data_IF_704915953225
#
_entry.id   IF_704915953225
#
_cell.length_a   1.000
_cell.length_b   1.000
_cell.length_c   1.000
_cell.angle_alpha   90.00
_cell.angle_beta   90.00
_cell.angle_gamma   90.00
#
_symmetry.space_group_name_H-M   'P 1'
#
loop_
_entity.id
_entity.type
_entity.pdbx_description
1 polymer ?
#
# COMPACT_ATOMS: atom_id res chain seq x y z
N UNK A 1 -4.29 -22.85 14.95
CA UNK A 1 -2.94 -22.78 14.51
C UNK A 1 -2.03 -23.80 14.55
N UNK A 2 -1.47 -24.11 13.41
CA UNK A 2 -0.36 -25.53 13.58
C UNK A 2 0.82 -25.30 14.58
N UNK A 3 1.27 -25.67 15.48
CA UNK A 3 2.31 -25.46 16.25
C UNK A 3 3.79 -24.81 15.13
N UNK A 4 3.89 -25.22 14.49
CA UNK A 4 4.81 -25.50 12.78
C UNK A 4 4.45 -23.25 12.63
N UNK A 5 3.46 -23.20 12.35
CA UNK A 5 2.73 -21.60 12.17
C UNK A 5 2.78 -20.86 13.14
N UNK A 6 2.72 -21.16 14.39
CA UNK A 6 3.22 -20.35 15.85
C UNK A 6 4.57 -20.14 15.44
N UNK A 7 5.49 -21.14 15.09
CA UNK A 7 7.01 -21.22 15.53
C UNK A 7 7.38 -20.19 14.22
N UNK A 8 6.88 -20.20 12.54
CA UNK A 8 7.10 -18.98 11.81
C UNK A 8 6.78 -17.79 12.23
N UNK A 9 5.77 -17.15 13.02
CA UNK A 9 4.99 -16.11 13.09
C UNK A 9 6.15 -15.73 14.37
N UNK A 10 6.64 -16.34 15.02
CA UNK A 10 7.54 -15.90 16.40
C UNK A 10 9.01 -15.94 15.71
N UNK A 11 9.08 -16.76 14.80
CA UNK A 11 10.88 -16.07 13.98
C UNK A 11 10.55 -15.12 13.75
N UNK A 12 9.48 -14.59 12.61
CA UNK A 12 9.47 -13.60 11.48
C UNK A 12 9.45 -12.72 12.82
N UNK A 13 8.57 -12.16 13.68
CA UNK A 13 8.46 -11.52 15.03
C UNK A 13 9.92 -10.93 16.01
N UNK A 14 10.72 -12.18 16.12
CA UNK A 14 11.68 -11.45 16.36
C UNK A 14 12.95 -11.51 15.13
N UNK A 15 12.69 -12.13 14.41
CA UNK A 15 13.81 -11.54 13.50
C UNK A 15 13.36 -9.35 12.77
N UNK A 16 12.57 -9.59 13.46
CA UNK A 16 11.81 -8.03 12.99
C UNK A 16 12.38 -7.43 13.91
N UNK A 17 12.09 -7.57 14.92
CA UNK A 17 12.02 -6.88 16.40
C UNK A 17 13.96 -6.66 16.59
N UNK A 18 14.64 -8.04 16.02
CA UNK A 18 15.92 -7.95 16.07
C UNK A 18 16.83 -6.78 15.11
N UNK A 19 16.28 -6.55 13.77
CA UNK A 19 16.31 -6.05 12.95
C UNK A 19 16.22 -3.79 13.07
N UNK A 20 15.20 -4.26 14.17
CA UNK A 20 14.81 -2.86 14.08
C UNK A 20 16.15 -2.15 14.97
N UNK A 21 16.17 -2.98 16.29
CA UNK A 21 17.38 -2.39 17.10
C UNK A 21 18.59 -2.58 16.44
N UNK A 22 19.28 -3.52 15.88
CA UNK A 22 19.91 -3.13 15.28
C UNK A 22 21.00 -2.80 14.10
N UNK A 23 19.32 -1.83 13.66
CA UNK A 23 19.59 -1.26 12.49
C UNK A 23 18.86 0.33 12.30
N UNK A 24 19.19 0.45 13.89
CA UNK A 24 18.87 1.85 14.40
C UNK A 24 19.55 3.71 13.40
N UNK A 25 21.04 3.00 13.31
CA UNK A 25 21.98 3.65 12.72
C UNK A 25 22.31 3.44 11.50
N UNK A 26 21.65 2.38 10.85
CA UNK A 26 22.13 2.53 9.33
C UNK A 26 20.40 2.37 8.08
N UNK A 27 20.20 3.40 7.45
CA UNK A 27 19.05 2.99 6.72
C UNK A 27 19.53 1.84 5.39
N UNK A 28 18.48 1.04 5.58
CA UNK A 28 19.10 0.03 4.49
C UNK A 28 18.67 0.91 2.91
N UNK A 29 19.45 -0.38 1.79
CA UNK A 29 19.47 0.54 0.54
C UNK A 29 18.53 -1.03 0.11
N UNK A 30 17.67 -0.03 -0.23
CA UNK A 30 16.58 -1.16 -1.29
C UNK A 30 16.78 -0.97 -2.78
N UNK A 31 16.28 -1.75 -3.47
CA UNK A 31 16.11 -2.46 -5.05
C UNK A 31 14.93 -0.77 -5.48
N UNK A 32 15.86 0.06 -6.34
CA UNK A 32 14.89 1.04 -6.63
C UNK A 32 13.54 0.43 -7.45
N UNK A 33 12.44 0.63 -7.56
CA UNK A 33 11.23 0.60 -7.77
C UNK A 33 10.30 1.76 -8.24
N UNK A 34 10.51 1.94 -9.87
CA UNK A 34 10.22 2.91 -10.37
C UNK A 34 8.75 3.52 -10.19
N UNK A 35 7.53 2.71 -9.43
CA UNK A 35 6.55 3.08 -9.24
C UNK A 35 6.37 4.17 -8.01
N UNK A 36 7.31 3.95 -7.35
CA UNK A 36 7.43 4.60 -5.99
C UNK A 36 8.34 6.03 -6.39
N UNK A 37 8.89 6.32 -7.29
CA UNK A 37 10.01 7.21 -7.79
C UNK A 37 9.03 8.19 -8.77
N UNK A 38 7.62 8.02 -9.21
CA UNK A 38 6.91 8.34 -9.93
C UNK A 38 5.80 8.96 -8.68
N UNK A 39 5.93 8.28 -7.97
CA UNK A 39 4.72 8.51 -6.45
C UNK A 39 5.13 10.22 -5.99
N UNK A 40 6.54 9.65 -5.69
CA UNK A 40 7.30 11.14 -4.76
C UNK A 40 7.02 11.89 -5.87
N UNK A 41 7.38 12.15 -7.40
CA UNK A 41 7.25 13.29 -8.43
C UNK A 41 5.95 13.57 -8.44
N UNK A 42 4.78 12.39 -8.40
CA UNK A 42 3.72 12.72 -8.59
C UNK A 42 2.62 13.70 -7.24
N UNK A 43 3.68 13.36 -5.66
CA UNK A 43 3.23 14.08 -4.72
C UNK A 43 3.98 15.59 -4.92
N UNK A 44 5.06 15.51 -5.17
CA UNK A 44 5.61 17.24 -5.07
C UNK A 44 4.71 18.13 -6.04
N UNK A 45 4.40 17.52 -7.59
CA UNK A 45 3.99 18.39 -8.51
C UNK A 45 1.97 18.51 -8.13
N UNK A 46 1.54 17.72 -7.20
CA UNK A 46 0.51 18.01 -6.73
C UNK A 46 0.53 19.36 -5.58
N UNK A 47 1.20 18.81 -4.68
CA UNK A 47 1.51 20.68 -4.05
C UNK A 47 2.13 21.25 -4.64
N UNK A 48 2.61 21.69 -5.57
CA UNK A 48 3.18 22.70 -6.16
C UNK A 48 1.66 22.90 -6.97
N UNK A 49 0.86 21.98 -7.66
CA UNK A 49 0.03 22.81 -8.44
C UNK A 49 -1.06 23.05 -7.42
N UNK A 50 -1.79 22.76 -6.36
CA UNK A 50 -2.58 22.43 -5.33
C UNK A 50 -3.59 21.66 -5.98
N UNK A 51 -3.10 20.98 -6.22
CA UNK A 51 -3.88 19.59 -6.69
C UNK A 51 -4.51 18.44 -5.31
N UNK A 52 -5.47 17.72 -5.96
CA UNK A 52 -5.43 16.62 -4.86
C UNK A 52 -4.70 15.18 -5.06
N UNK A 53 -4.51 14.40 -4.51
CA UNK A 53 -4.06 12.86 -4.32
C UNK A 53 -5.20 12.27 -4.24
N UNK A 54 -5.65 11.40 -4.54
CA UNK A 54 -6.40 10.06 -4.14
C UNK A 54 -5.67 8.14 -3.74
N UNK A 55 -6.01 8.34 -2.77
CA UNK A 55 -5.29 7.50 -2.30
C UNK A 55 -6.58 6.23 -2.04
N UNK A 56 -6.71 5.10 -2.89
CA UNK A 56 -7.78 3.95 -2.67
C UNK A 56 -7.07 2.88 -1.79
N UNK A 57 -7.69 2.43 -0.72
CA UNK A 57 -7.33 1.24 0.08
C UNK A 57 -8.25 0.08 -0.37
N UNK A 58 -8.93 -0.26 -1.30
CA UNK A 58 -9.88 -1.51 -1.84
C UNK A 58 -10.83 -1.57 -1.04
N UNK A 59 -11.13 -3.01 -0.80
CA UNK A 59 -12.46 -3.50 -0.10
C UNK A 59 -11.94 -4.88 0.89
N UNK A 60 -10.73 -5.21 1.31
CA UNK A 60 -10.39 -5.79 1.85
C UNK A 60 -10.18 -5.23 3.54
N UNK A 61 -11.65 -6.23 4.14
CA UNK A 61 -11.94 -5.35 5.62
C UNK A 61 -11.17 -6.16 6.71
N UNK A 62 -11.08 -5.35 7.87
CA UNK A 62 -9.91 -5.81 8.71
C UNK A 62 -10.18 -7.31 9.09
N UNK A 63 -11.85 -7.69 9.20
CA UNK A 63 -12.19 -9.44 9.63
C UNK A 63 -11.73 -10.43 8.68
N UNK A 64 -11.31 -9.84 7.57
CA UNK A 64 -11.10 -10.97 6.12
C UNK A 64 -9.85 -11.22 5.94
N UNK A 65 -9.27 -12.15 5.62
CA UNK A 65 -8.13 -12.59 5.24
C UNK A 65 -7.38 -11.54 4.02
N UNK A 66 -7.92 -11.00 3.45
CA UNK A 66 -7.35 -9.70 2.60
C UNK A 66 -7.58 -8.28 3.42
N UNK A 67 -7.53 -8.75 4.64
CA UNK A 67 -6.89 -7.27 5.72
C UNK A 67 -5.30 -6.43 5.00
N UNK A 68 -4.84 -7.11 4.49
CA UNK A 68 -3.41 -7.09 4.81
C UNK A 68 -2.64 -5.76 4.11
N UNK A 69 -3.59 -5.82 2.28
CA UNK A 69 -3.43 -5.30 1.20
C UNK A 69 -3.62 -3.46 1.89
N UNK A 70 -4.86 -3.98 2.50
CA UNK A 70 -5.55 -2.40 3.42
C UNK A 70 -5.06 -1.39 4.11
N UNK A 71 -4.46 -2.69 5.08
CA UNK A 71 -3.23 -2.10 5.78
C UNK A 71 -1.92 -1.53 5.59
N UNK A 72 -1.56 -2.38 4.65
CA UNK A 72 -0.27 -1.52 3.82
C UNK A 72 -0.50 -0.35 3.25
N UNK A 73 -1.81 -0.01 2.77
CA UNK A 73 -2.59 1.04 1.63
C UNK A 73 -2.21 1.90 2.99
N UNK A 74 -2.97 1.74 4.33
CA UNK A 74 -2.45 2.91 5.79
C UNK A 74 -1.63 2.77 6.14
N UNK A 75 -0.73 1.74 6.14
CA UNK A 75 0.80 2.40 6.55
C UNK A 75 1.09 3.76 6.15
N UNK A 76 1.48 3.57 4.63
CA UNK A 76 1.81 4.38 3.62
C UNK A 76 1.02 5.83 3.55
N UNK A 77 -0.32 5.93 4.08
CA UNK A 77 -1.14 7.17 3.94
C UNK A 77 -0.83 7.58 4.65
N UNK A 78 -0.19 7.61 6.19
CA UNK A 78 -0.04 8.65 7.14
C UNK A 78 1.19 9.53 6.46
N UNK A 79 2.59 8.89 6.21
CA UNK A 79 2.96 9.79 5.69
C UNK A 79 2.93 10.48 4.29
N UNK A 80 1.80 9.88 3.70
CA UNK A 80 1.21 11.35 1.89
C UNK A 80 0.67 11.88 2.63
N UNK A 81 -0.04 12.06 3.98
CA UNK A 81 -0.98 12.86 4.36
C UNK A 81 0.25 14.08 4.55
N UNK A 82 1.37 13.57 5.55
CA UNK A 82 2.40 14.87 6.44
C UNK A 82 3.22 15.25 5.56
N UNK A 83 3.27 14.76 4.15
CA UNK A 83 3.89 15.55 2.97
C UNK A 83 2.97 16.28 2.18
N UNK A 84 1.66 15.83 1.76
CA UNK A 84 1.07 16.39 1.21
C UNK A 84 0.16 17.59 1.58
N UNK A 85 0.09 17.87 3.34
CA UNK A 85 -0.95 18.58 3.79
C UNK A 85 -0.37 20.01 3.80
N UNK A 86 0.68 20.74 2.74
CA UNK A 86 0.92 22.19 2.07
C UNK A 86 -0.35 22.47 1.04
N UNK A 87 -0.89 21.33 0.50
CA UNK A 87 -1.38 21.34 -1.05
C UNK A 87 -2.93 22.18 -0.40
N UNK A 88 -2.79 22.75 -1.14
CA UNK A 88 -4.63 23.88 -0.88
C UNK A 88 -5.81 22.79 -1.38
N UNK A 89 -5.54 21.44 -1.85
CA UNK A 89 -6.58 20.67 -2.01
C UNK A 89 -5.98 19.50 -0.90
N UNK A 90 -6.76 19.09 0.55
CA UNK A 90 -6.67 17.89 0.98
C UNK A 90 -6.54 16.52 0.50
N UNK A 91 -5.65 15.47 0.21
CA UNK A 91 -5.59 14.49 0.09
C UNK A 91 -7.05 13.43 0.35
N UNK A 92 -7.80 13.12 -0.54
CA UNK A 92 -8.96 12.35 0.06
C UNK A 92 -8.67 10.77 -0.30
N UNK A 93 -9.00 10.00 0.20
CA UNK A 93 -8.77 8.23 0.41
C UNK A 93 -10.43 7.45 0.26
N UNK A 94 -10.44 6.57 -0.36
CA UNK A 94 -11.76 5.66 -1.03
C UNK A 94 -11.22 4.32 -0.49
N UNK A 95 -12.58 3.49 0.44
CA UNK A 95 -12.58 2.68 0.73
C UNK A 95 -13.85 2.09 0.34
N UNK A 96 -13.94 0.37 0.18
CA UNK A 96 -14.85 -0.68 0.04
C UNK A 96 -15.30 -1.54 1.53
N UNK A 97 -14.57 -1.07 2.64
CA UNK A 97 -15.16 -1.46 3.83
C UNK A 97 -15.77 -0.14 5.17
N UNK A 98 -15.82 -0.32 5.78
CA UNK A 98 -16.35 0.51 7.08
C UNK A 98 -15.71 0.83 7.89
N UNK A 99 -14.90 -0.39 7.85
CA UNK A 99 -13.32 -0.45 9.11
C UNK A 99 -12.13 0.64 8.56
N UNK A 100 -11.66 -0.02 7.62
CA UNK A 100 -10.89 0.63 6.74
C UNK A 100 -10.96 2.30 6.37
N UNK A 101 -12.94 2.54 5.82
CA UNK A 101 -12.86 3.72 6.25
C UNK A 101 -12.53 4.55 7.35
N UNK A 102 -12.85 4.47 8.59
CA UNK A 102 -12.62 4.46 9.78
C UNK A 102 -11.36 4.80 10.38
N UNK A 103 -10.58 3.86 10.01
CA UNK A 103 -9.03 3.69 9.96
C UNK A 103 -8.38 4.86 9.10
N UNK A 104 -8.99 4.82 7.88
CA UNK A 104 -8.32 5.98 7.03
C UNK A 104 -8.82 7.28 7.61
N UNK A 105 -9.93 8.29 8.34
CA UNK A 105 -10.02 8.92 9.16
C UNK A 105 -9.41 9.11 10.25
N UNK A 106 -9.09 7.84 10.78
CA UNK A 106 -7.86 8.64 11.41
C UNK A 106 -6.51 8.66 11.53
N UNK A 107 -5.95 8.15 10.49
CA UNK A 107 -4.60 8.29 10.10
C UNK A 107 -4.41 9.30 9.64
N UNK A 108 -5.33 9.34 8.62
CA UNK A 108 -5.66 11.63 8.22
C UNK A 108 -5.92 11.79 9.05
N UNK A 109 -6.13 12.56 9.95
CA UNK A 109 -6.31 13.05 11.74
C UNK A 109 -4.49 12.86 11.97
N UNK A 110 -4.20 11.92 12.20
CA UNK A 110 -3.13 11.43 12.81
C UNK A 110 -1.76 12.20 11.73
N UNK A 111 -2.01 12.18 10.32
CA UNK A 111 -1.25 12.68 9.21
C UNK A 111 -0.88 14.35 9.48
N UNK A 112 -2.10 15.09 9.51
CA UNK A 112 -2.10 16.65 9.79
C UNK A 112 -1.86 16.92 10.79
N UNK A 113 -2.46 15.62 12.02
CA UNK A 113 -1.62 16.23 13.18
C UNK A 113 -0.21 16.38 13.61
N UNK A 114 0.68 15.31 13.22
CA UNK A 114 1.98 15.46 12.88
C UNK A 114 2.36 16.58 12.05
N UNK A 115 2.33 16.88 11.16
CA UNK A 115 2.87 18.14 10.06
C UNK A 115 2.08 19.36 10.92
N UNK A 116 1.65 19.44 12.24
CA UNK A 116 0.74 21.02 12.52
C UNK A 116 -0.11 21.68 11.64
N UNK A 117 -0.62 20.56 11.12
CA UNK A 117 -1.93 21.31 9.83
C UNK A 117 -3.11 20.77 10.51
N UNK A 118 -3.65 20.32 11.78
CA UNK A 118 -4.95 20.19 12.05
C UNK A 118 -6.24 20.83 11.65
N UNK A 119 -6.19 22.35 11.60
CA UNK A 119 -7.28 22.89 11.16
C UNK A 119 -7.58 22.69 9.74
N UNK A 120 -6.86 22.05 8.89
CA UNK A 120 -7.35 21.70 7.74
C UNK A 120 -7.73 20.92 7.13
N UNK A 121 -7.54 19.72 8.51
CA UNK A 121 -8.43 17.98 8.49
C UNK A 121 -10.18 18.28 8.55
N UNK A 122 -10.36 17.60 7.39
CA UNK A 122 -11.94 17.19 7.53
C UNK A 122 -12.21 15.88 6.99
N UNK A 123 -13.00 15.42 8.12
CA UNK A 123 -13.35 13.90 8.31
C UNK A 123 -14.04 13.22 6.91
N UNK A 124 -14.93 14.16 6.15
CA UNK A 124 -15.03 13.89 4.56
C UNK A 124 -14.34 12.97 3.88
N UNK A 125 -13.07 13.44 3.90
CA UNK A 125 -11.65 12.96 2.68
C UNK A 125 -11.90 11.48 3.30
N UNK A 126 -11.65 10.58 4.15
CA UNK A 126 -12.06 9.58 4.13
C UNK A 126 -13.30 9.01 3.85
N UNK A 127 -13.59 8.62 3.17
CA UNK A 127 -15.19 8.40 2.37
C UNK A 127 -14.89 6.68 1.98
N UNK A 128 -16.15 6.16 2.51
CA UNK A 128 -16.96 4.41 2.32
C UNK A 128 -17.39 4.83 0.93
N UNK A 129 -16.98 4.75 -0.25
CA UNK A 129 -17.87 4.20 -1.33
C UNK A 129 -18.60 3.58 -1.96
N UNK A 130 -18.18 2.68 -1.27
CA UNK A 130 -19.36 1.34 -2.15
C UNK A 130 -18.73 0.10 -1.34
N UNK A 131 -20.24 -1.13 -0.94
CA UNK A 131 -19.49 -2.35 -0.44
C UNK A 131 -19.53 -3.33 -1.10
N UNK A 132 -19.85 -3.16 -2.25
CA UNK A 132 -19.87 -4.25 -3.58
C UNK A 132 -18.78 -3.73 -4.21
N UNK A 133 -18.33 -4.52 -5.26
CA UNK A 133 -17.31 -4.51 -6.24
C UNK A 133 -17.60 -3.16 -7.49
N UNK A 134 -18.52 -2.96 -8.15
CA UNK A 134 -18.90 -2.30 -8.65
C UNK A 134 -19.95 -0.98 -7.98
N UNK A 135 -20.03 -1.19 -6.73
CA UNK A 135 -20.75 0.13 -5.95
C UNK A 135 -19.51 1.00 -5.32
N UNK A 136 -18.81 -0.05 -5.06
CA UNK A 136 -17.49 0.82 -4.88
C UNK A 136 -16.54 1.89 -5.75
N UNK A 137 -16.45 1.01 -6.97
CA UNK A 137 -15.52 1.74 -8.36
C UNK A 137 -16.69 2.47 -9.06
N UNK A 138 -18.48 2.77 -8.74
CA UNK A 138 -19.05 3.79 -8.83
C UNK A 138 -18.61 5.00 -8.37
N UNK A 139 -18.63 4.94 -6.83
CA UNK A 139 -18.60 5.81 -5.90
C UNK A 139 -17.57 6.80 -6.05
N UNK A 140 -16.46 5.79 -6.48
CA UNK A 140 -14.82 6.42 -6.39
C UNK A 140 -14.25 7.46 -8.25
N UNK A 141 -15.13 6.59 -8.58
CA UNK A 141 -15.21 7.40 -10.27
C UNK A 141 -15.54 9.02 -10.58
N UNK A 142 -16.54 9.54 -9.65
CA UNK A 142 -16.52 10.70 -9.85
C UNK A 142 -15.88 11.56 -9.33
N UNK A 143 -15.47 10.85 -7.76
CA UNK A 143 -14.15 11.56 -7.48
C UNK A 143 -12.73 11.73 -7.81
N UNK A 144 -12.57 10.68 -8.18
CA UNK A 144 -11.51 11.21 -9.33
C UNK A 144 -11.67 11.71 -10.85
N UNK A 145 -12.45 11.79 -11.13
CA UNK A 145 -13.24 12.57 -13.02
C UNK A 145 -13.32 14.00 -12.47
N UNK A 146 -14.02 14.14 -11.11
CA UNK A 146 -14.62 15.66 -10.50
C UNK A 146 -14.11 16.90 -9.72
N UNK A 147 -13.21 15.87 -8.53
CA UNK A 147 -12.25 16.55 -7.40
C UNK A 147 -10.79 16.97 -7.63
N UNK A 148 -10.33 17.34 -8.94
CA UNK A 148 -8.99 17.97 -8.98
C UNK A 148 -7.83 17.10 -8.98
N UNK A 149 -8.04 15.57 -8.96
CA UNK A 149 -7.32 14.69 -8.96
C UNK A 149 -5.69 14.32 -9.63
N UNK A 150 -4.67 14.94 -9.46
CA UNK A 150 -3.75 14.77 -10.03
C UNK A 150 -3.11 13.47 -10.24
N UNK A 151 -3.33 12.45 -9.48
CA UNK A 151 -2.46 11.29 -9.21
C UNK A 151 -3.64 10.22 -8.07
N UNK A 152 -3.50 8.92 -8.69
CA UNK A 152 -4.36 8.05 -8.29
C UNK A 152 -3.55 7.41 -7.34
N UNK A 153 -3.55 6.28 -6.61
CA UNK A 153 -2.92 5.51 -5.28
C UNK A 153 -3.39 4.61 -5.01
N UNK A 154 -3.93 3.54 -5.66
CA UNK A 154 -4.50 2.47 -5.44
C UNK A 154 -3.77 1.13 -4.44
N UNK A 155 -3.77 1.03 -3.60
CA UNK A 155 -3.31 0.02 -2.88
C UNK A 155 -4.01 -0.37 -2.06
N UNK A 156 -4.60 -2.16 -2.17
CA UNK A 156 -5.58 -2.31 -1.52
C UNK A 156 -6.30 -3.65 -1.78
N UNK A 157 -7.02 -4.30 -1.70
CA UNK A 157 -7.83 -5.69 -1.95
C UNK A 157 -8.52 -5.19 -3.11
N UNK A 158 -9.07 -5.27 -4.28
CA UNK A 158 -9.39 -5.19 -5.64
C UNK A 158 -9.43 -6.23 -6.11
N UNK A 159 -10.67 -6.87 -6.92
CA UNK A 159 -11.10 -7.63 -7.65
C UNK A 159 -10.85 -6.56 -8.91
N UNK A 160 -11.93 -7.01 -10.15
CA UNK A 160 -11.92 -6.58 -11.51
C UNK A 160 -12.33 -4.79 -11.70
N UNK A 161 -12.98 -4.67 -10.92
CA UNK A 161 -13.11 -3.47 -10.88
C UNK A 161 -12.29 -2.41 -10.89
N UNK A 162 -10.67 -3.05 -10.46
CA UNK A 162 -9.66 -1.78 -10.33
C UNK A 162 -9.82 -1.39 -11.90
N UNK A 163 -9.82 -2.10 -12.92
CA UNK A 163 -9.87 -2.09 -14.20
C UNK A 163 -10.95 -0.15 -14.44
N UNK A 164 -12.30 -0.08 -13.68
CA UNK A 164 -12.69 0.73 -13.83
C UNK A 164 -12.28 2.22 -12.87
N UNK A 165 -11.26 1.90 -12.74
CA UNK A 165 -10.55 3.28 -11.56
C UNK A 165 -9.71 3.48 -12.50
N UNK A 166 -8.45 2.79 -12.86
CA UNK A 166 -7.59 2.83 -13.71
C UNK A 166 -7.83 3.38 -14.96
N UNK A 167 -9.27 3.14 -15.24
CA UNK A 167 -9.74 3.73 -16.79
C UNK A 167 -9.96 5.45 -16.67
N UNK A 168 -10.53 5.78 -15.41
CA UNK A 168 -11.06 6.77 -15.04
C UNK A 168 -9.76 7.95 -15.18
N UNK A 169 -8.58 7.06 -14.09
CA UNK A 169 -7.74 7.78 -13.53
C UNK A 169 -7.23 8.31 -15.27
N UNK A 170 -6.87 7.16 -16.42
CA UNK A 170 -6.44 7.70 -17.52
C UNK A 170 -6.90 8.79 -18.68
N UNK A 171 -8.73 8.43 -18.21
CA UNK A 171 -9.32 9.73 -18.80
C UNK A 171 -9.49 10.55 -18.61
N UNK A 172 -9.05 11.46 -17.12
CA UNK A 172 -8.17 12.13 -16.51
C UNK A 172 -7.15 12.43 -17.06
N UNK A 173 -5.96 11.94 -17.56
CA UNK A 173 -4.64 12.28 -17.37
C UNK A 173 -3.73 12.31 -16.13
N UNK A 174 -4.89 11.71 -14.79
CA UNK A 174 -4.10 11.56 -13.70
C UNK A 174 -3.60 10.03 -13.43
N UNK A 175 -2.14 9.66 -13.92
CA UNK A 175 -1.12 9.19 -13.57
C UNK A 175 -1.34 7.77 -12.05
N UNK A 176 -1.69 6.54 -12.22
CA UNK A 176 -1.88 5.98 -11.76
C UNK A 176 -0.62 4.78 -10.95
N UNK A 177 -0.76 4.70 -9.66
CA UNK A 177 0.13 3.85 -8.91
C UNK A 177 -0.52 2.75 -8.37
N UNK A 178 -0.34 1.66 -9.26
CA UNK A 178 -1.38 0.56 -8.13
C UNK A 178 -1.20 -0.97 -8.32
N UNK A 179 -1.14 -1.77 -6.75
CA UNK A 179 -0.72 -2.57 -6.52
C UNK A 179 -2.55 -3.60 -6.04
N UNK A 180 -2.60 -5.03 -6.02
CA UNK A 180 -3.34 -5.74 -5.71
C UNK A 180 -2.70 -7.16 -5.30
N UNK A 181 -3.36 -7.47 -4.26
CA UNK A 181 -3.06 -9.46 -4.52
C UNK A 181 -3.86 -10.18 -5.01
N UNK A 182 -4.97 -10.16 -5.55
CA UNK A 182 -5.64 -10.77 -6.56
C UNK A 182 -5.07 -11.02 -7.61
N UNK A 183 -5.01 -12.29 -8.01
CA UNK A 183 -4.22 -12.33 -9.64
C UNK A 183 -4.87 -11.67 -10.92
N UNK A 184 -6.32 -12.16 -10.44
CA UNK A 184 -7.24 -11.36 -11.96
C UNK A 184 -7.36 -9.57 -11.95
N UNK A 185 -7.03 -8.60 -10.94
CA UNK A 185 -6.77 -7.30 -10.44
C UNK A 185 -5.42 -6.81 -10.98
N UNK A 186 -4.02 -7.48 -10.58
CA UNK A 186 -2.95 -7.75 -10.93
C UNK A 186 -2.88 -8.11 -12.57
N UNK A 187 -3.43 -8.68 -12.88
CA UNK A 187 -3.19 -9.25 -14.33
C UNK A 187 -4.03 -7.93 -15.14
N UNK A 188 -5.02 -6.95 -14.35
CA UNK A 188 -5.65 -5.23 -15.08
C UNK A 188 -5.03 -4.17 -15.30
N UNK A 189 -4.27 -4.20 -13.68
CA UNK A 189 -3.16 -3.58 -13.25
C UNK A 189 -1.93 -3.16 -14.05
N UNK A 190 -1.64 -4.61 -14.23
CA UNK A 190 -0.43 -4.92 -15.25
C UNK A 190 -0.46 -4.15 -16.99
N UNK A 191 -2.25 -4.08 -17.22
CA UNK A 191 -2.29 -4.20 -18.73
C UNK A 191 -2.52 -2.41 -18.48
N UNK A 192 -3.02 -1.72 -17.08
CA UNK A 192 -3.63 -0.26 -17.82
C UNK A 192 -2.52 0.42 -16.96
N UNK A 193 -1.91 0.45 -16.38
CA UNK A 193 -1.06 1.07 -15.34
C UNK A 193 0.76 1.25 -15.73
N UNK A 194 0.95 2.46 -16.16
CA UNK A 194 2.42 2.47 -17.10
C UNK A 194 3.36 1.29 -15.64
N UNK A 195 3.47 2.16 -14.40
CA UNK A 195 4.36 1.19 -12.97
C UNK A 195 3.33 0.74 -12.16
N UNK A 196 3.02 -0.51 -12.47
CA UNK A 196 2.34 -1.59 -11.59
C UNK A 196 3.51 -2.05 -10.81
N UNK A 197 3.02 -2.36 -9.08
CA UNK A 197 3.32 -2.79 -8.29
C UNK A 197 3.34 -4.16 -8.38
N UNK A 198 4.16 -5.58 -8.49
CA UNK A 198 3.75 -6.60 -8.72
C UNK A 198 3.90 -7.32 -7.50
N UNK A 199 2.75 -7.76 -6.64
CA UNK A 199 2.79 -9.39 -6.04
C UNK A 199 3.20 -8.81 -4.54
N UNK A 200 4.54 -8.78 -4.34
CA UNK A 200 4.32 -8.67 -2.65
C UNK A 200 5.29 -7.09 -2.60
N UNK A 201 5.48 -7.09 -3.46
CA UNK A 201 5.60 -4.85 -4.13
C UNK A 201 4.86 -4.08 -2.96
N UNK A 202 3.53 -4.81 -2.80
CA UNK A 202 2.28 -4.52 -2.22
C UNK A 202 2.62 -4.20 -1.07
N UNK A 203 3.48 -4.86 -0.46
CA UNK A 203 3.75 -4.66 1.30
C UNK A 203 4.86 -4.05 1.51
N UNK A 204 5.63 -3.27 0.11
CA UNK A 204 7.10 -2.72 0.45
C UNK A 204 6.35 -1.23 0.38
N UNK A 205 4.84 -0.84 0.03
CA UNK A 205 4.64 0.44 0.06
C UNK A 205 4.94 1.27 1.39
N UNK A 206 4.75 1.03 2.51
CA UNK A 206 5.12 1.22 3.73
C UNK A 206 7.19 1.93 3.94
N UNK A 207 7.65 0.91 3.41
CA UNK A 207 8.83 1.17 3.23
C UNK A 207 9.46 2.11 2.50
N UNK A 208 9.05 2.02 1.11
CA UNK A 208 9.47 2.88 -0.05
C UNK A 208 9.07 4.34 0.86
N UNK A 209 7.66 4.37 1.09
CA UNK A 209 7.23 5.85 1.37
C UNK A 209 7.79 6.59 2.13
N UNK A 210 8.44 5.98 3.48
CA UNK A 210 9.22 6.29 4.39
C UNK A 210 8.71 6.25 6.25
N UNK A 211 7.74 5.52 6.05
CA UNK A 211 6.71 5.27 7.12
C UNK A 211 7.56 4.82 8.26
N UNK A 212 8.50 4.94 8.07
CA UNK A 212 9.36 4.51 9.32
C UNK A 212 10.35 3.14 9.52
N UNK A 213 10.70 2.72 10.38
CA UNK A 213 11.99 1.70 10.41
C UNK A 213 11.63 0.33 10.75
N UNK A 214 10.52 0.53 11.23
CA UNK A 214 10.08 -0.87 11.46
C UNK A 214 9.34 -1.76 10.28
N UNK A 215 8.77 -0.49 9.41
CA UNK A 215 8.33 -1.30 7.71
C UNK A 215 9.77 -1.86 7.57
N UNK A 216 10.63 -0.82 7.16
CA UNK A 216 12.23 -1.18 6.69
C UNK A 216 13.20 -2.77 6.94
N UNK A 217 12.33 -2.64 8.13
CA UNK A 217 13.06 -3.85 9.16
C UNK A 217 12.43 -5.19 8.83
N UNK A 218 10.96 -5.17 8.30
CA UNK A 218 9.75 -6.31 8.18
C UNK A 218 10.07 -6.46 6.77
N UNK A 219 10.53 -5.21 6.12
CA UNK A 219 11.02 -5.69 4.41
C UNK A 219 12.24 -6.81 4.23
N UNK A 220 13.18 -6.17 5.12
CA UNK A 220 14.10 -7.05 5.43
C UNK A 220 14.23 -8.35 5.95
N UNK A 221 13.48 -8.60 6.91
CA UNK A 221 13.04 -9.75 7.28
C UNK A 221 12.51 -10.76 6.63
N UNK A 222 11.27 -10.09 5.32
CA UNK A 222 10.65 -10.81 4.44
C UNK A 222 11.94 -11.49 3.36
N UNK A 223 12.70 -10.69 3.69
CA UNK A 223 13.55 -11.20 2.30
C UNK A 223 14.52 -12.24 3.24
N UNK A 224 15.30 -12.32 4.28
CA UNK A 224 15.93 -13.45 4.93
C UNK A 224 15.48 -14.42 5.04
N UNK A 225 13.35 -14.49 5.08
CA UNK A 225 12.69 -15.36 5.23
C UNK A 225 12.85 -16.58 3.98
N UNK A 226 12.69 -15.77 2.97
CA UNK A 226 12.71 -16.06 1.64
C UNK A 226 13.80 -16.76 1.26
N UNK A 227 15.05 -16.32 1.72
CA UNK A 227 16.55 -16.78 1.52
C UNK A 227 16.76 -18.12 2.00
N UNK A 228 16.12 -17.97 3.20
CA UNK A 228 16.01 -19.27 4.14
C UNK A 228 15.17 -20.49 3.55
N UNK A 229 14.12 -20.04 3.10
CA UNK A 229 12.82 -21.05 2.55
C UNK A 229 13.63 -21.12 1.41
N UNK A 230 14.24 -20.78 0.59
CA UNK A 230 15.12 -21.15 -0.90
C UNK A 230 15.79 -22.35 -0.61
N UNK A 231 17.16 -21.83 -0.17
CA UNK A 231 17.98 -22.71 0.82
C UNK A 231 17.17 -24.57 1.30
N UNK A 232 16.55 -24.05 2.27
CA UNK A 232 16.27 -25.44 2.45
C UNK A 232 15.11 -26.36 1.30
N UNK A 233 14.33 -25.47 0.41
CA UNK A 233 13.82 -26.31 -0.65
C UNK A 233 14.88 -27.01 -1.47
N UNK A 234 16.32 -25.87 -1.94
CA UNK A 234 17.80 -26.54 -2.68
C UNK A 234 17.97 -27.39 -1.91
N UNK A 235 18.16 -27.27 -0.55
CA UNK A 235 19.11 -28.62 -0.25
C UNK A 235 18.34 -29.74 0.47
N UNK A 236 17.25 -29.42 0.62
CA UNK A 236 16.03 -30.81 0.67
C UNK A 236 16.03 -31.76 -0.69
N UNK A 237 15.90 -31.07 -1.88
CA UNK A 237 16.20 -31.35 -3.13
C UNK A 237 17.29 -32.15 -3.33
N UNK A 238 18.70 -31.48 -3.04
CA UNK A 238 20.05 -31.82 -3.11
C UNK A 238 19.69 -33.34 -2.60
N UNK A 239 19.30 -33.36 -1.38
CA UNK A 239 19.42 -34.75 -0.36
C UNK A 239 18.61 -35.56 -1.52
N UNK A 240 17.49 -35.65 -1.43
CA UNK A 240 16.46 -36.30 -2.25
C UNK A 240 17.20 -37.46 -3.41
N UNK A 241 18.36 -36.02 -4.47
CA UNK A 241 18.86 -36.57 -5.22
C UNK A 241 20.15 -37.59 -5.16
N UNK A 242 20.54 -37.49 -3.85
CA UNK A 242 21.65 -38.17 -3.62
C UNK A 242 21.25 -39.61 -2.77
N UNK A 243 19.97 -39.48 -2.88
CA UNK A 243 19.20 -40.92 -2.08
C UNK A 243 18.63 -40.66 -0.76
N UNK A 244 19.73 -39.86 0.29
CA UNK A 244 19.44 -39.55 1.59
C UNK A 244 18.09 -38.79 1.63
N UNK A 245 17.45 -39.99 2.65
CA UNK A 245 15.88 -39.58 2.84
C UNK A 245 15.47 -38.04 4.12
#
# INVERSE_FOLDING_TARGET
MSIIGLAVVLVAAGLTLGLIFLRRKATPVFREIPAFTKLKLAMGLSVEAGTRLHVSLGRGGLQTPSAAPGLSGLAMLRHLTEQTSASDEPLVVTSGAADLALLSQDTLQAGYKAASAEEIYDPNTGRLTGLTPFSFAAGAIPLIQDENVSANILIGHFGAEVALLTDAAERTNSPAVAAAIDPSAQALIYASVDEPLVGEELFAAGAYSGAGSAHQASLQAQDILRWVIILILLGGSALKLFGIP
#
